data_IF_338667343975
#
_entry.id   IF_338667343975
#
_cell.length_a   1.000
_cell.length_b   1.000
_cell.length_c   1.000
_cell.angle_alpha   90.00
_cell.angle_beta   90.00
_cell.angle_gamma   90.00
#
_symmetry.space_group_name_H-M   'P 1'
#
loop_
_entity.id
_entity.type
_entity.pdbx_description
1 polymer ?
#
# COMPACT_ATOMS: atom_id res chain seq x y z
N UNK A 1 -29.43 -29.23 -37.37
CA UNK A 1 -27.72 -29.27 -37.05
C UNK A 1 -27.29 -29.02 -36.69
N UNK A 2 -26.36 -29.76 -35.94
CA UNK A 2 -25.44 -29.38 -33.97
C UNK A 2 -24.51 -28.82 -34.37
N UNK A 3 -24.62 -27.43 -33.86
CA UNK A 3 -23.43 -26.27 -34.34
C UNK A 3 -22.11 -26.34 -32.49
N UNK A 4 -21.20 -27.09 -33.23
CA UNK A 4 -20.04 -27.00 -32.41
C UNK A 4 -19.19 -25.46 -32.14
N UNK A 5 -19.34 -24.80 -31.14
CA UNK A 5 -18.69 -24.03 -30.59
C UNK A 5 -16.84 -24.27 -29.82
N UNK A 6 -15.97 -23.80 -30.16
CA UNK A 6 -14.56 -24.02 -29.60
C UNK A 6 -14.36 -22.54 -28.44
N UNK A 7 -14.17 -23.22 -27.34
CA UNK A 7 -14.30 -22.10 -26.27
C UNK A 7 -12.52 -22.77 -25.71
N UNK A 8 -11.68 -21.56 -26.07
CA UNK A 8 -10.22 -21.77 -25.50
C UNK A 8 -10.33 -20.83 -23.77
N UNK A 9 -9.73 -21.78 -22.84
CA UNK A 9 -9.99 -21.37 -21.11
C UNK A 9 -8.50 -21.12 -20.89
N UNK A 10 -8.11 -19.83 -20.67
CA UNK A 10 -7.03 -19.35 -20.75
C UNK A 10 -6.42 -19.19 -19.10
N UNK A 11 -7.81 -19.48 -18.12
CA UNK A 11 -8.08 -18.86 -16.99
C UNK A 11 -6.16 -18.86 -15.88
N UNK A 12 -5.26 -20.33 -16.21
CA UNK A 12 -4.02 -20.16 -15.76
C UNK A 12 -3.23 -18.89 -15.98
N UNK A 13 -3.33 -18.33 -17.31
CA UNK A 13 -2.72 -17.07 -17.63
C UNK A 13 -3.51 -16.07 -16.89
N UNK A 14 -4.44 -15.91 -17.31
CA UNK A 14 -5.06 -14.56 -16.39
C UNK A 14 -4.95 -14.45 -15.00
N UNK A 15 -5.07 -15.66 -14.26
CA UNK A 15 -4.86 -15.69 -12.96
C UNK A 15 -3.30 -15.16 -12.26
N UNK A 16 -2.17 -15.79 -13.19
CA UNK A 16 -1.21 -15.43 -12.76
C UNK A 16 -0.87 -13.92 -13.01
N UNK A 17 -1.45 -13.68 -14.08
CA UNK A 17 -1.31 -11.79 -14.29
C UNK A 17 -1.85 -10.70 -13.76
N UNK A 18 -3.60 -11.57 -13.16
CA UNK A 18 -3.90 -10.66 -12.26
C UNK A 18 -2.99 -10.61 -11.06
N UNK A 19 -2.39 -11.91 -10.43
CA UNK A 19 -1.71 -11.72 -9.30
C UNK A 19 -0.25 -10.87 -9.46
N UNK A 20 0.24 -10.61 -10.78
CA UNK A 20 1.46 -9.59 -10.91
C UNK A 20 1.03 -8.72 -10.65
N UNK A 21 -0.28 -8.12 -11.23
CA UNK A 21 -1.38 -6.62 -11.22
C UNK A 21 -1.58 -6.17 -9.87
N UNK A 22 -1.60 -7.30 -9.17
CA UNK A 22 -1.86 -7.33 -7.64
C UNK A 22 -0.43 -6.46 -6.94
N UNK A 23 0.04 -7.46 -6.75
CA UNK A 23 1.52 -7.39 -6.52
C UNK A 23 2.14 -5.75 -6.33
N UNK A 24 2.19 -5.28 -7.61
CA UNK A 24 2.47 -4.54 -8.21
C UNK A 24 1.62 -2.96 -8.07
N UNK A 25 0.45 -3.28 -7.63
CA UNK A 25 -0.49 -2.50 -7.33
C UNK A 25 -0.35 -2.42 -5.58
N UNK A 26 -0.26 -3.27 -4.99
CA UNK A 26 0.23 -3.16 -3.53
C UNK A 26 1.18 -2.22 -3.33
N UNK A 27 2.52 -2.75 -3.80
CA UNK A 27 3.55 -1.99 -3.62
C UNK A 27 3.38 -0.64 -3.92
N UNK A 28 2.71 0.24 -4.86
CA UNK A 28 2.33 1.15 -5.63
C UNK A 28 1.43 2.19 -4.35
N UNK A 29 0.35 1.00 -3.49
CA UNK A 29 -0.34 1.82 -3.01
C UNK A 29 0.16 2.12 -1.67
N UNK A 30 1.25 1.05 -0.98
CA UNK A 30 1.78 1.51 0.29
C UNK A 30 2.95 2.38 0.13
N UNK A 31 3.58 2.55 -1.20
CA UNK A 31 4.19 3.85 -1.54
C UNK A 31 3.81 5.36 -1.48
N UNK A 32 1.97 5.40 -2.08
CA UNK A 32 1.54 6.17 -1.59
C UNK A 32 1.23 6.54 0.07
N UNK A 33 0.76 5.32 0.31
CA UNK A 33 0.66 5.90 1.89
C UNK A 33 2.31 6.35 2.57
N UNK A 34 3.04 5.64 1.91
CA UNK A 34 4.44 6.24 3.00
C UNK A 34 4.53 7.50 2.87
N UNK A 35 4.60 8.08 1.27
CA UNK A 35 4.14 9.07 1.18
C UNK A 35 3.41 10.49 1.80
N UNK A 36 2.05 9.94 2.39
CA UNK A 36 1.13 10.43 3.22
C UNK A 36 1.86 10.20 4.60
N UNK A 37 1.86 9.57 5.19
CA UNK A 37 2.40 9.18 6.36
C UNK A 37 3.61 10.13 6.71
N UNK A 38 5.02 10.32 6.05
CA UNK A 38 5.67 11.15 5.50
C UNK A 38 5.75 12.37 5.68
N UNK A 39 4.29 12.98 5.29
CA UNK A 39 3.97 14.74 5.86
C UNK A 39 3.33 14.83 7.10
N UNK A 40 3.31 13.72 7.67
CA UNK A 40 2.62 13.27 9.24
C UNK A 40 3.59 13.10 9.91
N UNK A 41 4.32 12.09 10.30
CA UNK A 41 5.21 11.74 11.10
C UNK A 41 5.94 12.87 11.83
N UNK A 42 6.46 13.01 12.89
CA UNK A 42 6.99 14.02 13.94
C UNK A 42 8.70 14.46 12.76
N UNK A 43 9.11 14.97 12.91
CA UNK A 43 10.01 15.80 11.97
C UNK A 43 11.17 15.99 12.70
N UNK A 44 11.11 16.03 14.14
CA UNK A 44 12.24 16.94 14.93
C UNK A 44 13.87 16.47 14.53
N UNK A 45 14.45 15.57 14.34
CA UNK A 45 15.83 15.21 13.78
C UNK A 45 15.67 14.39 12.28
N UNK A 46 14.62 13.83 11.87
CA UNK A 46 13.83 13.70 11.28
C UNK A 46 14.35 12.13 10.79
N UNK A 47 14.83 11.39 11.77
CA UNK A 47 15.26 10.43 12.17
C UNK A 47 14.19 9.24 12.04
N UNK A 48 13.08 9.38 12.22
CA UNK A 48 11.78 8.71 12.39
C UNK A 48 11.22 8.35 10.76
N UNK A 49 11.31 10.23 10.66
CA UNK A 49 10.71 10.32 8.80
C UNK A 49 11.59 9.16 7.97
N UNK A 50 12.42 9.40 8.32
CA UNK A 50 13.60 8.44 7.00
C UNK A 50 13.13 7.09 7.17
N UNK A 51 12.92 6.26 8.73
CA UNK A 51 13.35 5.43 8.66
C UNK A 51 12.22 4.55 8.23
N UNK A 52 11.15 5.14 7.60
CA UNK A 52 9.64 4.50 7.07
C UNK A 52 10.06 3.55 5.76
N UNK A 53 9.41 2.68 5.66
CA UNK A 53 9.68 0.95 5.02
C UNK A 53 8.60 0.45 4.44
N UNK A 54 8.57 0.88 2.93
CA UNK A 54 7.51 -0.72 2.38
C UNK A 54 8.16 -1.75 2.26
N UNK A 55 7.05 -3.01 2.76
CA UNK A 55 7.29 -4.26 2.83
C UNK A 55 6.13 -5.35 1.99
N UNK A 56 6.38 -6.01 0.97
CA UNK A 56 5.22 -6.42 0.27
C UNK A 56 5.91 -8.19 0.11
N UNK A 57 5.21 -8.55 0.34
CA UNK A 57 5.42 -10.55 0.16
C UNK A 57 4.20 -10.10 -0.88
N UNK A 58 4.87 -10.59 -1.98
CA UNK A 58 3.95 -10.76 -3.40
C UNK A 58 3.39 -12.43 -3.45
N UNK A 59 3.98 -13.18 -2.73
CA UNK A 59 3.10 -14.27 -3.08
C UNK A 59 1.93 -14.74 -1.82
N UNK A 60 1.83 -14.16 -0.58
CA UNK A 60 0.66 -13.85 0.28
C UNK A 60 0.02 -12.39 -0.18
N UNK A 61 0.65 -11.93 -0.98
CA UNK A 61 -0.11 -10.41 -1.70
C UNK A 61 -0.63 -9.52 -0.47
N UNK A 62 0.47 -9.77 0.74
CA UNK A 62 -0.11 -8.81 1.81
C UNK A 62 1.24 -7.81 1.36
N UNK A 63 1.26 -6.95 2.62
CA UNK A 63 2.56 -5.69 2.59
C UNK A 63 2.19 -4.93 3.95
N UNK A 64 3.01 -3.62 4.32
CA UNK A 64 3.40 -2.70 5.25
C UNK A 64 4.12 -1.69 5.03
N UNK A 65 3.95 -1.17 5.52
CA UNK A 65 4.20 0.35 6.06
C UNK A 65 4.72 0.36 7.20
N UNK A 66 6.16 0.57 7.55
CA UNK A 66 6.98 0.37 8.89
C UNK A 66 7.53 1.71 9.26
N UNK A 67 7.83 2.13 10.36
CA UNK A 67 9.20 2.82 10.77
C UNK A 67 10.08 1.92 11.80
N UNK A 68 11.16 2.26 11.81
CA UNK A 68 12.48 1.14 12.54
C UNK A 68 12.70 2.80 13.28
N UNK A 69 12.32 2.87 14.28
CA UNK A 69 13.37 3.74 15.64
C UNK A 69 12.48 3.05 16.65
N UNK A 70 13.02 3.23 18.31
CA UNK A 70 12.84 2.26 19.53
C UNK A 70 11.68 3.48 19.87
N UNK A 71 11.29 4.60 19.57
CA UNK A 71 10.20 5.53 19.69
C UNK A 71 9.23 5.72 18.69
N UNK A 72 9.12 5.11 17.63
CA UNK A 72 8.31 4.94 16.60
C UNK A 72 6.74 4.50 17.33
N UNK A 73 6.78 3.80 17.93
CA UNK A 73 5.39 3.27 18.52
C UNK A 73 4.80 4.45 19.32
N UNK A 74 5.73 4.79 19.96
CA UNK A 74 5.39 5.53 21.53
C UNK A 74 4.91 6.56 20.53
N UNK A 75 5.37 7.59 19.50
CA UNK A 75 5.07 8.85 18.64
C UNK A 75 4.07 8.52 17.62
N UNK A 76 3.77 7.69 17.31
CA UNK A 76 2.44 6.94 16.85
C UNK A 76 1.23 6.76 17.40
N UNK A 77 1.41 6.34 18.60
CA UNK A 77 -0.16 5.84 19.69
C UNK A 77 -0.33 6.67 21.00
N UNK A 78 0.73 7.68 21.39
CA UNK A 78 0.72 8.53 22.15
C UNK A 78 -0.19 10.27 22.00
N UNK A 79 -1.16 9.56 22.09
CA UNK A 79 -1.84 11.14 21.91
C UNK A 79 -2.00 12.26 22.66
N UNK A 80 -0.93 12.13 23.42
CA UNK A 80 -0.97 13.13 24.55
C UNK A 80 0.38 13.44 24.40
N UNK A 81 1.12 13.53 23.25
CA UNK A 81 2.25 14.01 22.67
C UNK A 81 1.93 15.56 21.37
N UNK A 82 3.04 16.46 21.69
CA UNK A 82 2.43 17.66 20.96
C UNK A 82 3.67 17.85 19.64
N UNK A 83 3.31 17.44 18.76
CA UNK A 83 3.89 17.42 17.82
C UNK A 83 4.38 19.10 16.87
N UNK A 84 4.94 18.86 15.69
CA UNK A 84 5.02 20.31 15.23
C UNK A 84 3.32 20.37 14.72
N UNK A 85 3.55 22.05 13.60
CA UNK A 85 2.07 22.29 12.55
C UNK A 85 2.69 21.01 11.40
N UNK A 86 1.38 20.24 11.42
CA UNK A 86 1.23 19.69 9.94
C UNK A 86 1.12 18.33 10.58
N UNK A 87 1.86 18.23 11.71
CA UNK A 87 2.41 17.12 12.17
C UNK A 87 1.57 16.22 13.52
N UNK A 88 1.38 14.66 13.45
CA UNK A 88 0.48 14.42 14.43
C UNK A 88 0.58 12.44 14.93
N UNK A 89 0.49 12.68 15.76
CA UNK A 89 0.34 11.14 16.27
C UNK A 89 -1.01 10.37 15.32
N UNK A 90 -0.83 8.63 15.05
CA UNK A 90 -1.64 8.50 14.21
C UNK A 90 -1.50 8.13 12.95
N UNK A 91 -0.29 8.69 12.76
CA UNK A 91 0.60 9.00 11.03
C UNK A 91 0.24 7.79 10.00
N UNK A 92 0.51 6.72 11.11
CA UNK A 92 -0.02 5.76 9.59
C UNK A 92 -1.33 5.48 9.53
N UNK A 93 -2.16 5.17 10.43
CA UNK A 93 -3.45 5.04 10.71
C UNK A 93 -4.36 5.88 10.19
N UNK A 94 -4.33 7.11 10.07
CA UNK A 94 -5.28 7.70 9.77
C UNK A 94 -4.85 8.40 8.35
N UNK A 95 -3.41 8.36 7.55
CA UNK A 95 -3.35 8.65 6.40
C UNK A 95 -4.01 6.99 5.68
N UNK A 96 -3.65 5.51 6.31
CA UNK A 96 -4.38 4.90 5.49
C UNK A 96 -6.13 4.87 6.16
N UNK A 97 -6.71 5.37 6.75
CA UNK A 97 -8.16 5.58 6.44
C UNK A 97 -8.73 6.57 5.12
N UNK A 98 -7.97 7.69 5.42
CA UNK A 98 -8.28 8.85 3.98
C UNK A 98 -8.01 8.41 3.13
N UNK A 99 -7.08 7.99 2.65
CA UNK A 99 -6.16 7.47 1.62
C UNK A 99 -6.97 5.90 1.02
N UNK A 100 -7.38 5.05 1.79
CA UNK A 100 -8.36 3.72 1.49
C UNK A 100 -9.04 3.50 0.32
N UNK A 101 -9.50 3.89 0.03
CA UNK A 101 -9.63 4.51 -2.00
C UNK A 101 -9.01 4.98 -2.93
N UNK A 102 -8.09 5.77 -2.51
CA UNK A 102 -6.49 5.92 -3.55
C UNK A 102 -5.88 5.02 -3.70
N UNK A 103 -5.71 4.11 -2.75
CA UNK A 103 -4.59 2.79 -2.61
C UNK A 103 -5.58 1.59 -3.21
N UNK A 104 -6.64 1.63 -3.28
CA UNK A 104 -7.40 0.33 -3.99
C UNK A 104 -7.74 0.76 -5.14
N UNK A 105 -8.13 1.86 -5.88
CA UNK A 105 -7.64 2.25 -7.03
C UNK A 105 -5.86 2.10 -7.80
N UNK A 106 -5.57 2.41 -7.29
CA UNK A 106 -4.03 2.24 -7.20
C UNK A 106 -3.83 0.75 -7.87
N UNK A 107 -4.41 0.39 -7.01
CA UNK A 107 -4.31 -1.30 -7.01
C UNK A 107 -5.18 -2.01 -8.20
N UNK A 108 -6.17 -1.30 -8.23
CA UNK A 108 -6.96 -2.04 -9.61
C UNK A 108 -6.33 -1.55 -10.59
N UNK A 109 -5.97 -0.31 -10.83
CA UNK A 109 -5.78 0.22 -11.82
C UNK A 109 -4.05 -0.89 -12.43
N UNK A 110 -3.35 -1.38 -11.73
CA UNK A 110 -2.22 -2.37 -12.06
C UNK A 110 -3.03 -3.58 -12.36
N UNK A 111 -3.85 -4.07 -11.60
CA UNK A 111 -4.72 -5.22 -12.22
C UNK A 111 -5.34 -5.46 -13.71
N UNK A 112 -5.86 -4.44 -13.61
CA UNK A 112 -6.46 -3.77 -15.26
C UNK A 112 -5.19 -3.83 -16.43
N UNK A 113 -4.30 -2.74 -15.87
CA UNK A 113 -3.09 -3.20 -16.55
C UNK A 113 -2.93 -4.12 -16.84
N UNK A 114 -2.44 -5.18 -16.03
CA UNK A 114 -2.17 -6.87 -16.33
C UNK A 114 -3.08 -7.78 -17.12
N UNK A 115 -4.27 -7.41 -17.28
CA UNK A 115 -5.08 -8.01 -18.07
C UNK A 115 -5.47 -7.75 -19.29
N UNK A 116 -4.67 -6.61 -19.69
CA UNK A 116 -5.08 -6.23 -21.25
C UNK A 116 -3.77 -6.41 -22.24
N UNK A 117 -2.73 -7.26 -21.71
CA UNK A 117 -2.11 -7.96 -22.40
C UNK A 117 -1.90 -9.58 -23.01
#
# INVERSE_FOLDING_TARGET
>A
MTQRSRLRWNGQAVNRDARQGAARGLRIGLEHLLQVSRDRVPIEEGTLERSGTVTVDEAALEGAVSYDTPYAVRQHEDLDLRHDEGRTAQFLADPLDEERDVILDLIAAQVRRSLRG
#
